data_IF_708694986239
#
_entry.id   IF_708694986239
#
_cell.length_a   1.000
_cell.length_b   1.000
_cell.length_c   1.000
_cell.angle_alpha   90.00
_cell.angle_beta   90.00
_cell.angle_gamma   90.00
#
_symmetry.space_group_name_H-M   'P 1'
#
loop_
_entity.id
_entity.type
_entity.pdbx_description
1 polymer ?
#
# COMPACT_ATOMS: atom_id res chain seq x y z
N UNK A 1 15.66 -3.96 4.93
CA UNK A 1 14.85 -3.44 6.47
C UNK A 1 13.92 -4.62 6.56
N UNK A 2 14.41 -5.69 6.68
CA UNK A 2 13.48 -6.94 7.05
C UNK A 2 12.33 -6.80 8.26
N UNK A 3 12.94 -5.98 8.89
CA UNK A 3 11.80 -5.60 10.34
C UNK A 3 10.74 -4.75 9.22
N UNK A 4 11.09 -3.87 8.71
CA UNK A 4 9.94 -2.95 8.75
C UNK A 4 9.22 -3.38 7.17
N UNK A 5 9.59 -3.98 6.21
CA UNK A 5 8.78 -5.24 5.50
C UNK A 5 7.86 -6.08 5.95
N UNK A 6 8.16 -6.67 6.89
CA UNK A 6 7.48 -7.47 7.96
C UNK A 6 5.94 -6.54 8.46
N UNK A 7 6.50 -5.28 8.97
CA UNK A 7 5.99 -4.50 10.01
C UNK A 7 4.96 -3.63 8.76
N UNK A 8 5.22 -3.47 7.30
CA UNK A 8 4.47 -2.86 6.88
C UNK A 8 3.42 -3.88 6.28
N UNK A 9 4.25 -5.11 5.44
CA UNK A 9 3.00 -6.42 5.59
C UNK A 9 1.73 -6.05 6.87
N UNK A 10 2.27 -6.96 8.13
CA UNK A 10 1.36 -6.94 8.83
C UNK A 10 0.76 -5.74 9.17
N UNK A 11 0.83 -4.60 8.89
CA UNK A 11 -0.18 -3.34 9.29
C UNK A 11 -0.67 -2.54 7.91
N UNK A 12 -0.38 -2.87 6.99
CA UNK A 12 -1.23 -1.96 5.78
C UNK A 12 -1.33 -3.18 4.89
N UNK A 13 -0.69 -4.64 4.72
CA UNK A 13 -1.53 -5.35 3.70
C UNK A 13 -2.22 -6.73 4.39
N UNK A 14 -1.76 -7.15 5.70
CA UNK A 14 -2.63 -7.96 5.97
C UNK A 14 -4.38 -7.09 6.29
N UNK A 15 -4.99 -6.46 7.17
CA UNK A 15 -6.02 -5.66 6.94
C UNK A 15 -6.47 -5.56 5.66
N UNK A 16 -6.05 -4.71 4.59
CA UNK A 16 -6.38 -4.93 3.56
C UNK A 16 -6.48 -5.86 2.68
N UNK A 17 -5.83 -6.97 2.91
CA UNK A 17 -6.21 -8.38 2.12
C UNK A 17 -7.45 -8.48 2.49
N UNK A 18 -7.61 -8.69 4.34
CA UNK A 18 -8.62 -9.20 5.17
C UNK A 18 -10.22 -8.30 4.73
N UNK A 19 -9.85 -7.55 4.56
CA UNK A 19 -10.85 -6.41 3.85
C UNK A 19 -11.51 -6.70 2.81
N UNK A 20 -10.21 -7.02 1.86
CA UNK A 20 -11.21 -7.19 -0.30
C UNK A 20 -11.57 -8.82 -0.10
N UNK A 21 -10.95 -9.88 0.99
CA UNK A 21 -11.51 -11.45 0.94
C UNK A 21 -12.91 -11.30 1.61
N UNK A 22 -13.33 -10.45 2.81
CA UNK A 22 -14.22 -10.86 3.46
C UNK A 22 -15.68 -9.37 3.35
N UNK A 23 -14.97 -7.86 3.17
CA UNK A 23 -15.93 -6.99 3.07
C UNK A 23 -16.48 -6.50 1.44
N UNK A 24 -15.11 -6.33 0.73
CA UNK A 24 -15.00 -5.86 -0.45
C UNK A 24 -16.34 -6.26 -1.53
N UNK A 25 -16.37 -8.01 -1.00
CA UNK A 25 -17.44 -8.68 -2.23
C UNK A 25 -18.66 -8.06 -1.58
N UNK A 26 -19.39 -7.34 -0.72
CA UNK A 26 -20.53 -6.81 -0.50
C UNK A 26 -21.08 -5.72 -1.28
N UNK A 27 -19.84 -4.84 -1.56
CA UNK A 27 -20.11 -3.95 -2.23
C UNK A 27 -20.84 -3.92 -3.99
N UNK A 28 -21.29 -2.87 -4.29
CA UNK A 28 -21.34 -3.57 -5.62
C UNK A 28 -20.24 -3.08 -6.62
N UNK A 29 -20.62 -3.66 -7.89
CA UNK A 29 -19.54 -4.03 -9.01
C UNK A 29 -18.99 -2.93 -9.13
N UNK A 30 -19.85 -1.26 -9.64
CA UNK A 30 -19.31 -0.35 -9.55
C UNK A 30 -17.86 0.15 -8.31
N UNK A 31 -18.55 0.43 -7.11
CA UNK A 31 -17.67 0.04 -6.07
C UNK A 31 -16.00 -0.78 -6.17
N UNK A 32 -16.62 -1.52 -6.14
CA UNK A 32 -15.49 -2.81 -6.32
C UNK A 32 -14.67 -2.29 -7.35
N UNK A 33 -15.17 -1.92 -9.05
CA UNK A 33 -14.10 -1.83 -9.71
C UNK A 33 -13.12 -0.58 -9.34
N UNK A 34 -13.96 0.99 -8.44
CA UNK A 34 -13.73 2.15 -8.06
C UNK A 34 -12.49 1.79 -7.65
N UNK A 35 -12.48 0.84 -6.21
CA UNK A 35 -10.98 0.46 -5.31
C UNK A 35 -9.99 0.20 -6.58
N UNK A 36 -10.40 -0.81 -7.15
CA UNK A 36 -9.13 -1.44 -7.39
C UNK A 36 -8.55 -0.56 -8.71
N UNK A 37 -9.84 1.01 -9.76
CA UNK A 37 -9.06 1.59 -10.23
C UNK A 37 -8.31 2.69 -9.79
N UNK A 38 -8.32 2.91 -8.21
CA UNK A 38 -7.92 3.87 -7.41
C UNK A 38 -6.74 3.16 -7.20
N UNK A 39 -6.58 1.76 -6.83
CA UNK A 39 -5.67 1.09 -5.67
C UNK A 39 -4.19 1.40 -6.89
N UNK A 40 -4.80 0.94 -8.43
CA UNK A 40 -3.50 0.63 -9.30
C UNK A 40 -3.50 2.16 -10.09
N UNK A 41 -4.12 2.87 -10.19
CA UNK A 41 -3.48 4.64 -10.56
C UNK A 41 -2.54 5.25 -9.31
N UNK A 42 -2.98 4.76 -8.08
CA UNK A 42 -2.09 5.26 -7.13
C UNK A 42 -0.66 4.27 -7.09
N UNK A 43 -0.80 3.04 -7.10
CA UNK A 43 0.77 2.59 -6.88
C UNK A 43 1.19 3.02 -8.77
N UNK A 44 1.18 3.77 -9.79
CA UNK A 44 1.39 4.23 -10.84
C UNK A 44 1.84 5.27 -10.20
N UNK A 45 1.61 6.37 -9.79
CA UNK A 45 1.90 7.97 -9.07
C UNK A 45 3.17 7.35 -8.01
N UNK A 46 3.01 6.39 -7.08
CA UNK A 46 3.47 6.06 -6.16
C UNK A 46 4.95 5.81 -6.53
N UNK A 47 4.92 5.01 -7.63
CA UNK A 47 6.10 4.87 -8.01
C UNK A 47 7.13 5.58 -8.96
N UNK A 48 6.20 6.60 -9.50
CA UNK A 48 6.95 7.83 -10.13
C UNK A 48 7.47 8.65 -8.72
N UNK A 49 6.89 8.46 -7.92
CA UNK A 49 7.55 9.81 -6.70
C UNK A 49 8.36 8.95 -5.94
N UNK A 50 8.86 7.70 -5.89
CA UNK A 50 9.73 6.52 -4.73
C UNK A 50 10.90 6.93 -5.79
N UNK A 51 10.77 6.87 -7.17
CA UNK A 51 11.99 7.23 -8.46
C UNK A 51 12.59 8.54 -7.98
N UNK A 52 11.71 9.55 -8.09
CA UNK A 52 12.19 10.74 -7.99
C UNK A 52 12.50 11.42 -6.62
N UNK A 53 12.10 10.74 -5.03
CA UNK A 53 12.71 10.81 -3.66
C UNK A 53 14.15 9.98 -3.86
N UNK A 54 14.30 8.69 -4.76
CA UNK A 54 15.81 8.09 -4.47
C UNK A 54 16.57 9.10 -5.48
N UNK A 55 16.38 9.19 -6.46
CA UNK A 55 17.22 10.60 -7.05
C UNK A 55 17.13 11.93 -6.48
N UNK A 56 16.67 12.04 -5.78
CA UNK A 56 16.89 13.67 -4.77
C UNK A 56 17.40 13.44 -3.32
N UNK A 57 17.73 11.95 -3.16
CA UNK A 57 17.74 11.41 -1.64
C UNK A 57 17.06 11.85 -0.65
N UNK A 58 16.28 12.18 -0.70
CA UNK A 58 15.37 12.63 0.39
C UNK A 58 15.24 12.00 1.15
N UNK A 59 15.12 10.99 1.32
CA UNK A 59 15.00 9.63 2.49
C UNK A 59 16.29 9.29 3.15
N UNK A 60 17.67 9.59 2.98
CA UNK A 60 18.86 9.53 3.10
C UNK A 60 18.89 7.90 3.56
N UNK A 61 18.39 7.37 2.60
CA UNK A 61 18.29 5.33 2.50
C UNK A 61 20.22 6.01 2.64
N UNK A 62 20.37 4.42 3.91
CA UNK A 62 22.03 3.92 4.36
C UNK A 62 22.03 2.60 4.54
N UNK A 63 22.48 1.73 3.65
CA UNK A 63 22.49 0.13 3.78
C UNK A 63 23.30 0.17 5.29
N UNK A 64 24.01 1.35 5.51
CA UNK A 64 24.88 1.19 6.58
C UNK A 64 24.21 0.88 8.06
N UNK A 65 22.59 1.74 8.10
CA UNK A 65 22.06 1.99 9.05
C UNK A 65 21.11 0.91 9.21
N UNK A 66 20.55 0.81 7.96
CA UNK A 66 19.08 -0.06 7.71
C UNK A 66 19.48 -1.23 6.43
N UNK A 67 19.98 -2.71 6.94
CA UNK A 67 20.39 -3.50 5.81
C UNK A 67 19.19 -4.20 5.34
N UNK A 68 18.88 -3.98 4.00
CA UNK A 68 18.09 -3.69 2.99
C UNK A 68 18.24 -5.88 2.98
N UNK A 69 16.71 -6.35 2.65
CA UNK A 69 16.00 -7.37 1.79
C UNK A 69 17.39 -7.91 0.69
N UNK A 70 17.42 -6.99 0.13
CA UNK A 70 18.63 -7.43 -0.90
C UNK A 70 17.74 -7.47 -2.27
N UNK A 71 16.24 -7.26 -2.19
CA UNK A 71 15.64 -7.31 -3.29
C UNK A 71 15.26 -5.79 -4.12
N UNK A 72 15.60 -5.56 -5.10
CA UNK A 72 15.51 -4.44 -5.73
C UNK A 72 14.66 -4.71 -7.07
N UNK A 73 13.84 -3.54 -7.35
CA UNK A 73 12.82 -2.90 -8.66
C UNK A 73 13.73 -2.03 -9.10
N UNK A 74 14.58 -2.32 -10.31
CA UNK A 74 14.98 -1.08 -10.63
C UNK A 74 16.36 -0.88 -10.10
N UNK A 75 16.49 0.57 -9.11
CA UNK A 75 17.14 1.20 -8.41
C UNK A 75 16.39 1.35 -6.71
N UNK A 76 15.40 1.02 -7.15
CA UNK A 76 14.50 1.14 -5.58
C UNK A 76 14.44 -0.31 -4.52
N UNK A 77 14.33 0.18 -3.63
CA UNK A 77 14.68 -1.48 -2.63
C UNK A 77 12.68 -1.54 -2.66
N UNK A 78 13.05 -3.22 -2.83
CA UNK A 78 11.68 -3.61 -2.51
C UNK A 78 10.48 -3.10 -1.35
N UNK A 79 10.92 -2.82 -0.19
CA UNK A 79 10.24 -2.41 0.68
C UNK A 79 9.73 -1.33 1.07
N UNK A 80 9.90 -0.42 0.01
CA UNK A 80 9.05 0.84 0.29
C UNK A 80 7.85 0.68 -0.97
N UNK A 81 8.24 -0.11 -2.12
CA UNK A 81 7.13 -0.29 -2.95
C UNK A 81 6.11 -1.35 -1.73
N UNK A 82 6.40 -1.83 -1.25
CA UNK A 82 5.43 -2.57 -0.36
C UNK A 82 4.71 -1.66 0.86
N UNK A 83 6.00 -0.76 1.42
CA UNK A 83 4.70 -0.13 2.12
C UNK A 83 3.42 0.88 1.58
N UNK A 84 4.18 1.78 0.29
CA UNK A 84 3.50 2.51 -0.68
C UNK A 84 2.11 1.66 -1.29
N UNK A 85 2.72 0.51 -1.50
CA UNK A 85 1.12 -0.67 -2.57
C UNK A 85 0.43 -1.10 -1.48
N UNK A 86 0.56 -0.68 -0.02
CA UNK A 86 -0.28 -1.28 0.83
C UNK A 86 -1.18 -0.26 1.03
N UNK A 87 -0.32 1.18 1.27
CA UNK A 87 -1.15 1.70 1.86
C UNK A 87 -2.39 2.54 1.58
N UNK A 88 -2.61 3.21 0.57
CA UNK A 88 -3.63 3.03 -0.24
C UNK A 88 -4.70 1.95 -0.47
N UNK A 89 -4.64 0.88 -0.37
CA UNK A 89 -5.70 -0.14 -0.56
C UNK A 89 -6.26 -0.44 0.83
N UNK A 90 -5.02 -0.14 2.12
CA UNK A 90 -5.52 -0.31 3.67
C UNK A 90 -6.66 1.21 3.40
N UNK A 91 -5.88 1.90 3.45
CA UNK A 91 -6.88 3.72 3.61
C UNK A 91 -8.34 3.22 2.76
N UNK A 92 -8.19 2.87 1.37
CA UNK A 92 -9.53 2.76 1.07
C UNK A 92 -10.48 1.46 1.92
N UNK A 93 -9.81 0.80 2.74
CA UNK A 93 -9.97 -0.71 3.02
C UNK A 93 -10.74 0.12 4.36
N UNK A 94 -9.90 0.58 5.10
CA UNK A 94 -10.28 1.67 6.45
C UNK A 94 -11.76 2.50 5.84
N UNK A 95 -11.64 3.16 5.10
CA UNK A 95 -12.61 4.29 5.12
C UNK A 95 -14.02 3.74 4.32
N UNK A 96 -14.17 2.54 3.63
CA UNK A 96 -15.47 1.91 3.16
C UNK A 96 -15.45 0.88 4.27
N UNK A 97 -14.98 0.37 5.15
CA UNK A 97 -15.38 -0.78 6.18
C UNK A 97 -15.90 0.15 7.33
N UNK A 98 -15.28 1.40 7.68
CA UNK A 98 -16.10 2.36 8.46
C UNK A 98 -17.48 2.93 7.75
N UNK A 99 -17.75 2.86 6.54
CA UNK A 99 -19.01 3.28 5.59
C UNK A 99 -19.78 2.23 6.05
N UNK A 100 -19.53 0.96 5.56
CA UNK A 100 -20.17 -0.25 5.86
C UNK A 100 -20.81 -0.37 7.31
N UNK A 101 -19.81 -0.54 8.33
CA UNK A 101 -20.40 -1.38 9.32
C UNK A 101 -20.42 -0.26 10.15
N UNK A 102 -20.22 1.21 10.11
CA UNK A 102 -20.51 2.23 11.16
C UNK A 102 -21.59 3.51 10.76
N UNK A 103 -21.40 3.50 9.35
CA UNK A 103 -22.44 4.88 8.61
C UNK A 103 -23.75 4.07 8.26
N UNK A 104 -24.62 3.34 8.33
CA UNK A 104 -25.58 2.56 7.85
C UNK A 104 -25.91 2.94 6.39
N UNK A 105 -25.67 3.70 5.56
CA UNK A 105 -26.30 4.66 4.87
C UNK A 105 -25.15 4.70 3.32
N UNK A 106 -24.36 3.07 2.84
CA UNK A 106 -23.39 3.02 1.97
C UNK A 106 -23.66 2.13 1.22
#
# INVERSE_FOLDING_TARGET
MPVYLITYSILFWVPALLFVLFLLKTFDVSLRRSFWATSGAMAVVLVGMEYLFLKFDVWFFSEKIDPLVGLWIGSAPVEEFVFWFGATPFCLAVYLGYCKLLKKNA
#
